data_IF_017877032112
#
_entry.id   IF_017877032112
#
_cell.length_a   1.000
_cell.length_b   1.000
_cell.length_c   1.000
_cell.angle_alpha   90.00
_cell.angle_beta   90.00
_cell.angle_gamma   90.00
#
_symmetry.space_group_name_H-M   'P 1'
#
loop_
_entity.id
_entity.type
_entity.pdbx_description
1 polymer ?
#
# COMPACT_ATOMS: atom_id res chain seq x y z
N UNK A 1 5.49 0.96 5.70
CA UNK A 1 4.32 0.12 5.45
C UNK A 1 2.99 1.01 6.04
N UNK A 2 2.78 1.77 6.53
CA UNK A 2 2.02 3.09 6.39
C UNK A 2 1.96 4.40 6.77
N UNK A 3 1.16 5.56 6.11
CA UNK A 3 1.52 6.94 5.94
C UNK A 3 0.13 7.41 6.95
N UNK A 4 -0.02 6.84 8.19
CA UNK A 4 -0.48 6.97 9.77
C UNK A 4 0.12 7.14 10.65
N UNK A 5 -0.57 7.40 11.51
CA UNK A 5 -0.14 7.62 12.94
C UNK A 5 -1.22 7.57 14.03
N UNK A 6 -1.12 7.11 15.11
CA UNK A 6 -1.92 7.27 16.42
C UNK A 6 -1.91 8.41 17.19
N UNK A 7 -2.81 9.57 17.21
CA UNK A 7 -3.02 10.56 18.04
C UNK A 7 -4.02 10.08 19.51
N UNK A 8 -3.80 11.04 20.27
CA UNK A 8 -5.16 11.08 21.14
C UNK A 8 -6.96 11.59 20.48
N UNK A 9 -6.70 12.56 19.09
CA UNK A 9 -7.81 12.49 18.26
C UNK A 9 -8.19 11.24 17.19
N UNK A 10 -7.75 10.54 17.34
CA UNK A 10 -7.74 9.28 16.23
C UNK A 10 -6.47 9.27 15.41
N UNK A 11 -6.97 8.62 13.95
CA UNK A 11 -5.55 8.39 13.26
C UNK A 11 -5.35 9.10 12.47
N UNK A 12 -4.34 9.70 11.82
CA UNK A 12 -3.94 11.01 11.03
C UNK A 12 -2.81 10.45 10.43
N UNK A 13 -2.99 11.75 8.96
CA UNK A 13 -1.54 11.14 8.02
C UNK A 13 -0.14 11.31 9.10
N UNK A 14 0.89 10.82 9.00
CA UNK A 14 2.01 11.06 9.68
C UNK A 14 2.73 12.75 9.57
N UNK A 15 3.11 13.16 10.24
CA UNK A 15 4.16 14.21 10.46
C UNK A 15 5.12 14.32 9.29
N UNK A 16 5.82 12.97 9.38
CA UNK A 16 6.75 12.89 8.46
C UNK A 16 6.59 12.86 6.86
N UNK A 17 5.57 12.58 6.76
CA UNK A 17 4.77 12.99 5.32
C UNK A 17 4.53 14.20 4.88
N UNK A 18 3.25 14.82 5.92
CA UNK A 18 2.81 15.89 5.97
C UNK A 18 3.83 17.20 5.51
N UNK A 19 4.96 17.54 6.35
CA UNK A 19 6.00 18.03 6.58
C UNK A 19 6.55 18.72 5.08
N UNK A 20 6.82 18.02 4.14
CA UNK A 20 7.49 17.93 3.14
C UNK A 20 6.01 18.82 2.30
N UNK A 21 4.84 18.26 2.29
CA UNK A 21 3.69 19.04 1.45
C UNK A 21 3.95 20.30 1.83
N UNK A 22 3.15 20.51 3.50
CA UNK A 22 3.24 21.67 3.98
C UNK A 22 4.08 22.87 3.79
N UNK A 23 5.63 22.21 3.65
CA UNK A 23 6.28 23.57 4.17
C UNK A 23 7.15 23.39 2.71
N UNK A 24 7.75 22.54 1.96
CA UNK A 24 8.92 22.70 1.41
C UNK A 24 8.14 22.54 -0.59
N UNK A 25 7.00 22.53 -0.52
CA UNK A 25 6.22 22.71 -1.92
C UNK A 25 6.27 21.17 -2.68
N UNK A 26 6.61 20.00 -1.97
CA UNK A 26 6.34 18.86 -2.05
C UNK A 26 4.76 18.88 -3.13
N UNK A 27 4.92 18.41 -4.14
CA UNK A 27 3.67 17.90 -5.48
C UNK A 27 3.58 16.60 -5.36
N UNK A 28 4.18 15.59 -5.21
CA UNK A 28 3.96 14.11 -5.16
C UNK A 28 4.86 13.00 -4.29
N UNK A 29 3.07 12.44 -3.83
CA UNK A 29 3.70 11.37 -2.64
C UNK A 29 3.55 10.11 -3.17
N UNK A 30 4.78 9.22 -3.40
CA UNK A 30 5.23 7.72 -3.45
C UNK A 30 4.69 6.90 -2.34
N UNK A 31 3.56 6.20 -2.30
CA UNK A 31 3.33 5.09 -1.31
C UNK A 31 3.69 3.97 -1.82
N UNK A 32 5.15 3.17 -1.76
CA UNK A 32 5.96 2.42 -2.13
C UNK A 32 5.85 1.08 -0.89
N UNK A 33 5.37 -0.14 -1.52
CA UNK A 33 5.01 -1.31 -1.09
C UNK A 33 6.52 -2.31 -1.17
N UNK A 34 6.54 -3.62 -1.07
CA UNK A 34 7.63 -4.59 -1.75
C UNK A 34 6.81 -5.92 -1.50
N UNK A 35 7.10 -6.94 -2.27
CA UNK A 35 6.78 -8.50 -2.67
C UNK A 35 7.64 -8.69 -0.99
N UNK A 36 6.69 -9.37 -0.31
CA UNK A 36 7.08 -10.79 0.97
C UNK A 36 7.36 -9.24 2.41
N UNK A 37 6.29 -8.73 1.96
CA UNK A 37 6.44 -7.78 3.11
C UNK A 37 6.30 -8.34 4.35
N UNK A 38 7.74 -8.14 5.28
CA UNK A 38 7.15 -8.68 6.36
C UNK A 38 6.64 -8.07 7.57
N UNK A 39 6.35 -6.81 7.39
CA UNK A 39 4.93 -6.11 8.26
C UNK A 39 3.74 -6.48 7.69
N UNK A 40 3.40 -6.97 6.56
CA UNK A 40 1.85 -7.48 5.92
C UNK A 40 1.69 -8.64 6.44
N UNK A 41 2.89 -9.51 6.39
CA UNK A 41 2.86 -11.09 6.88
C UNK A 41 2.41 -11.13 8.40
N UNK A 42 2.93 -10.39 8.91
CA UNK A 42 2.87 -10.47 10.60
C UNK A 42 1.71 -9.88 10.68
N UNK A 43 0.95 -8.65 10.31
CA UNK A 43 -0.64 -8.46 10.20
C UNK A 43 -1.28 -9.55 9.61
N UNK A 44 -0.99 -10.58 8.57
CA UNK A 44 -1.92 -11.49 8.27
C UNK A 44 -2.13 -12.37 9.23
N UNK A 45 -1.20 -12.73 9.77
CA UNK A 45 -0.53 -13.62 10.72
C UNK A 45 -1.05 -13.38 12.05
N UNK A 46 -1.04 -12.48 12.36
CA UNK A 46 -1.79 -12.07 13.49
C UNK A 46 -3.32 -11.76 13.37
N UNK A 47 -4.07 -11.59 12.25
CA UNK A 47 -5.61 -11.32 12.08
C UNK A 47 -5.77 -12.65 12.00
N UNK A 48 -5.47 -13.91 11.65
CA UNK A 48 -5.39 -15.20 11.34
C UNK A 48 -5.73 -16.22 12.62
N UNK A 49 -3.86 -15.80 13.09
CA UNK A 49 -3.87 -16.86 14.07
C UNK A 49 -3.86 -16.18 15.66
N UNK A 50 -3.09 -15.11 15.49
CA UNK A 50 -2.76 -14.42 16.43
C UNK A 50 -1.23 -14.41 16.58
N UNK A 51 -0.95 -13.19 16.98
CA UNK A 51 0.34 -12.75 17.24
C UNK A 51 0.85 -12.25 18.38
N UNK A 52 1.64 -13.13 19.26
CA UNK A 52 2.15 -12.63 20.69
C UNK A 52 3.35 -11.53 20.11
N UNK A 53 3.86 -10.52 20.07
CA UNK A 53 4.78 -9.59 19.40
C UNK A 53 5.16 -8.51 20.85
N UNK A 54 6.43 -7.97 20.57
CA UNK A 54 6.91 -6.90 21.81
C UNK A 54 5.67 -5.68 21.58
N UNK A 55 5.46 -4.75 22.33
CA UNK A 55 4.13 -3.66 22.52
C UNK A 55 4.87 -2.80 21.32
N UNK A 56 6.09 -2.48 21.11
CA UNK A 56 6.37 -0.94 19.70
C UNK A 56 6.28 -2.19 18.39
N UNK A 57 6.08 -3.36 18.10
CA UNK A 57 5.82 -4.09 16.97
C UNK A 57 3.71 -4.13 17.14
N UNK A 58 3.77 -4.69 17.80
CA UNK A 58 1.95 -4.59 18.23
C UNK A 58 1.84 -3.39 17.72
N UNK A 59 1.80 -2.59 18.25
CA UNK A 59 1.45 -1.05 17.88
C UNK A 59 1.42 -0.58 16.79
N UNK A 60 2.30 -1.35 15.75
CA UNK A 60 2.46 -0.95 14.29
C UNK A 60 1.66 -2.08 13.47
N UNK A 61 1.62 -2.89 14.06
CA UNK A 61 0.53 -4.14 13.57
C UNK A 61 -1.29 -3.23 13.91
N UNK A 62 -1.23 -3.02 14.68
CA UNK A 62 -2.89 -2.24 15.33
C UNK A 62 -2.79 -1.46 14.28
N UNK A 63 -2.22 -0.42 13.72
CA UNK A 63 -2.33 0.69 12.93
C UNK A 63 -2.71 -0.13 11.32
N UNK A 64 -2.27 -1.34 10.70
CA UNK A 64 -2.31 -1.89 9.43
C UNK A 64 -3.85 -3.37 9.55
N UNK A 65 -4.02 -3.25 10.45
CA UNK A 65 -5.00 -4.60 10.86
C UNK A 65 -6.23 -3.77 10.34
N UNK A 66 -6.56 -2.40 10.47
CA UNK A 66 -8.40 -2.07 10.27
C UNK A 66 -8.21 -1.91 8.46
N UNK A 67 -7.06 -1.51 8.07
CA UNK A 67 -7.05 -1.29 6.72
C UNK A 67 -6.79 -2.80 5.55
N UNK A 68 -6.04 -3.48 6.29
CA UNK A 68 -5.96 -4.82 5.97
C UNK A 68 -7.10 -5.82 6.15
N UNK A 69 -8.38 -6.00 7.32
CA UNK A 69 -8.87 -6.85 7.40
C UNK A 69 -10.25 -7.37 6.27
N UNK A 70 -10.39 -6.43 5.66
CA UNK A 70 -11.72 -6.38 4.84
C UNK A 70 -11.49 -7.27 3.53
N UNK A 71 -9.71 -7.27 3.19
CA UNK A 71 -9.16 -8.08 2.04
C UNK A 71 -9.41 -9.57 2.54
N UNK A 72 -9.40 -9.67 3.75
CA UNK A 72 -9.34 -11.18 3.99
C UNK A 72 -10.67 -11.98 3.16
N UNK A 73 -11.56 -11.54 3.21
CA UNK A 73 -12.60 -12.47 2.60
C UNK A 73 -12.95 -11.98 1.27
N UNK A 74 -12.08 -11.11 0.26
CA UNK A 74 -11.86 -11.11 -0.76
C UNK A 74 -10.87 -11.98 -1.49
N UNK A 75 -9.66 -12.42 -0.70
CA UNK A 75 -8.37 -13.30 -0.91
C UNK A 75 -9.04 -14.56 -2.01
N UNK A 76 -8.73 -15.04 -2.70
CA UNK A 76 -9.20 -16.20 -3.87
C UNK A 76 -8.49 -17.15 -3.19
N UNK A 77 -9.39 -18.46 -2.70
CA UNK A 77 -9.06 -19.51 -1.94
C UNK A 77 -7.99 -20.14 -3.33
N UNK A 78 -7.32 -20.65 -4.05
CA UNK A 78 -6.41 -21.69 -4.60
C UNK A 78 -5.29 -21.11 -4.45
N UNK A 79 -5.03 -19.56 -4.05
CA UNK A 79 -3.50 -18.74 -4.33
C UNK A 79 -2.78 -19.14 -2.55
N UNK A 80 -1.28 -19.51 -3.15
CA UNK A 80 0.13 -19.89 -1.99
C UNK A 80 -0.20 -18.48 -0.96
N UNK A 81 0.66 -19.20 0.07
CA UNK A 81 0.69 -17.62 1.37
C UNK A 81 1.45 -17.01 0.77
N UNK A 82 2.68 -17.17 -0.37
CA UNK A 82 3.57 -16.00 -0.67
C UNK A 82 2.95 -15.02 -1.48
N UNK A 83 1.56 -15.57 -2.40
CA UNK A 83 1.19 -14.99 -3.54
C UNK A 83 -0.28 -13.81 -2.49
N UNK A 84 -0.77 -14.79 -1.35
CA UNK A 84 -1.85 -14.11 -0.30
C UNK A 84 -1.05 -12.57 -0.21
N UNK A 85 0.41 -13.03 0.21
CA UNK A 85 1.07 -11.60 1.45
C UNK A 85 1.40 -10.82 0.09
N UNK A 86 1.83 -11.32 -1.00
CA UNK A 86 2.19 -10.12 -2.59
C UNK A 86 0.61 -9.17 -2.61
N UNK A 87 -0.46 -10.03 -2.75
CA UNK A 87 -1.49 -9.19 -2.84
C UNK A 87 -2.26 -8.74 -1.72
N UNK A 88 -2.02 -8.79 -0.81
CA UNK A 88 -2.12 -7.73 0.48
C UNK A 88 -1.54 -6.53 0.62
N UNK A 89 -0.25 -7.17 -0.24
CA UNK A 89 1.14 -5.74 -0.27
C UNK A 89 0.21 -4.31 -1.04
N UNK A 90 -0.28 -4.75 -2.31
CA UNK A 90 -0.93 -4.67 -3.54
C UNK A 90 -2.31 -3.79 -2.42
N UNK A 91 -2.57 -4.57 -1.58
CA UNK A 91 -4.07 -4.22 -1.09
C UNK A 91 -3.90 -2.95 -0.29
N UNK A 92 -2.88 -3.33 0.65
CA UNK A 92 -2.28 -1.99 1.08
C UNK A 92 -2.01 -0.91 0.98
N UNK A 93 -1.14 -0.67 -0.26
CA UNK A 93 -0.69 0.47 -0.84
C UNK A 93 -1.50 1.21 -1.42
N UNK A 94 -2.67 0.68 -1.75
CA UNK A 94 -4.27 1.52 -2.65
C UNK A 94 -4.50 2.08 -1.23
N UNK A 95 -5.07 1.14 -0.06
CA UNK A 95 -5.65 1.63 1.49
C UNK A 95 -4.84 3.00 1.98
N UNK A 96 -3.58 3.17 1.86
CA UNK A 96 -2.03 4.17 2.31
C UNK A 96 -2.72 5.37 1.35
N UNK A 97 -2.85 5.21 -0.16
CA UNK A 97 -3.29 5.83 -0.87
C UNK A 97 -4.52 6.36 -0.86
N UNK A 98 -5.63 6.04 -0.92
CA UNK A 98 -6.89 6.34 -0.31
C UNK A 98 -6.74 6.91 1.15
N UNK A 99 -6.25 6.66 2.05
CA UNK A 99 -5.79 7.33 3.08
C UNK A 99 -5.37 8.93 3.11
N UNK A 100 -4.40 9.03 2.30
CA UNK A 100 -3.87 10.27 1.61
C UNK A 100 -4.71 11.13 1.06
N UNK A 101 -5.50 10.38 -0.09
CA UNK A 101 -6.26 11.24 -0.76
C UNK A 101 -7.35 11.63 0.09
N UNK A 102 -8.27 10.78 1.19
CA UNK A 102 -9.19 11.42 1.99
C UNK A 102 -8.64 12.22 3.54
N UNK A 103 -7.60 12.64 3.32
CA UNK A 103 -7.02 13.42 3.94
C UNK A 103 -7.24 14.95 4.09
N UNK A 104 -8.12 15.58 4.72
CA UNK A 104 -8.12 17.20 4.76
C UNK A 104 -6.38 18.06 5.10
N UNK A 105 -5.31 17.48 5.61
CA UNK A 105 -4.08 17.79 5.70
C UNK A 105 -3.32 17.67 4.47
N UNK A 106 -3.50 16.51 3.38
CA UNK A 106 -3.27 16.90 1.72
C UNK A 106 -3.92 17.77 1.28
N UNK A 107 -2.87 17.97 0.68
CA UNK A 107 -3.84 19.48 -0.66
C UNK A 107 -3.91 18.79 -1.30
N UNK A 108 -4.73 19.37 -2.60
CA UNK A 108 -6.07 18.55 -3.74
C UNK A 108 -4.93 18.82 -4.73
N UNK A 109 -3.55 19.59 -4.72
CA UNK A 109 -2.93 19.59 -5.90
C UNK A 109 -1.31 18.62 -5.55
N UNK A 110 -1.55 17.52 -4.41
CA UNK A 110 -0.90 16.42 -4.81
C UNK A 110 -0.92 15.25 -5.28
N UNK A 111 0.09 15.06 -6.33
CA UNK A 111 -0.39 13.44 -7.15
C UNK A 111 0.12 12.21 -5.98
N UNK A 112 -0.38 11.58 -5.92
CA UNK A 112 -0.68 10.21 -4.84
C UNK A 112 -0.70 9.19 -5.78
N UNK A 113 0.93 8.33 -6.00
CA UNK A 113 1.58 7.66 -6.62
C UNK A 113 1.78 6.17 -5.58
N UNK A 114 1.05 4.82 -6.17
CA UNK A 114 1.02 3.57 -5.24
C UNK A 114 1.73 2.52 -6.28
N UNK A 115 2.98 2.15 -5.25
CA UNK A 115 3.98 1.24 -6.33
C UNK A 115 4.37 -0.20 -5.55
N UNK A 116 4.19 -0.88 -6.18
CA UNK A 116 5.09 -2.60 -5.61
C UNK A 116 6.72 -2.62 -5.87
N UNK A 117 7.81 -2.85 -5.22
CA UNK A 117 8.88 -3.37 -5.63
C UNK A 117 8.83 -4.48 -5.20
N UNK A 118 9.38 -5.25 -6.69
CA UNK A 118 9.16 -6.81 -7.22
C UNK A 118 10.80 -7.70 -6.65
N UNK A 119 10.67 -7.92 -4.88
CA UNK A 119 11.97 -8.67 -4.51
C UNK A 119 11.87 -10.01 -4.90
N UNK A 120 10.62 -10.80 -5.50
CA UNK A 120 10.21 -11.92 -5.44
C UNK A 120 10.45 -12.49 -7.19
N UNK A 121 10.22 -11.76 -8.17
CA UNK A 121 10.32 -12.45 -9.35
C UNK A 121 8.70 -12.81 -9.55
N UNK A 122 7.51 -11.94 -9.28
CA UNK A 122 6.51 -12.43 -8.97
C UNK A 122 5.88 -11.51 -10.11
N UNK A 123 5.92 -10.63 -11.01
CA UNK A 123 5.47 -9.45 -11.86
C UNK A 123 6.14 -9.90 -13.13
N UNK A 124 5.56 -9.51 -14.17
CA UNK A 124 6.51 -9.75 -15.32
C UNK A 124 7.14 -8.58 -15.51
N UNK A 125 8.43 -9.08 -16.29
CA UNK A 125 9.42 -8.45 -16.32
C UNK A 125 10.62 -8.65 -15.63
N UNK A 126 11.89 -8.21 -14.77
CA UNK A 126 12.81 -8.66 -14.09
C UNK A 126 12.92 -7.75 -12.65
N UNK A 127 13.34 -8.99 -12.07
CA UNK A 127 13.45 -8.96 -10.14
C UNK A 127 13.99 -7.95 -10.13
N UNK A 128 13.32 -6.75 -8.98
CA UNK A 128 13.94 -6.00 -8.60
C UNK A 128 13.34 -4.55 -9.65
N UNK A 129 12.35 -4.63 -10.13
CA UNK A 129 11.59 -3.54 -11.09
C UNK A 129 10.64 -2.96 -10.05
N UNK A 130 10.13 -2.03 -9.97
CA UNK A 130 9.02 -1.09 -9.81
C UNK A 130 8.00 -1.51 -10.10
N UNK A 131 6.24 -2.00 -10.32
CA UNK A 131 5.45 -1.98 -10.56
C UNK A 131 4.69 -0.74 -10.47
N UNK A 132 3.55 0.19 -11.00
CA UNK A 132 2.64 0.92 -10.78
C UNK A 132 1.73 0.62 -10.60
N UNK A 133 0.85 0.63 -9.42
CA UNK A 133 -0.41 -0.04 -9.54
C UNK A 133 -1.68 1.20 -8.72
N UNK A 134 -1.48 1.91 -8.70
CA UNK A 134 -2.35 3.22 -8.43
C UNK A 134 -1.65 4.69 -8.59
N UNK A 135 -2.37 5.22 -9.11
CA UNK A 135 -2.40 6.49 -9.48
C UNK A 135 -3.73 7.67 -8.75
N UNK A 136 -3.63 8.49 -7.80
CA UNK A 136 -4.60 9.17 -7.65
C UNK A 136 -5.90 8.77 -7.18
N UNK A 137 -5.44 7.01 -6.78
CA UNK A 137 -6.91 6.38 -6.68
C UNK A 137 -7.56 5.04 -7.75
N UNK A 138 -7.09 5.66 -8.86
CA UNK A 138 -7.06 4.91 -10.01
C UNK A 138 -6.41 3.31 -9.85
N UNK A 139 -7.22 2.23 -10.09
CA UNK A 139 -5.90 1.01 -9.98
C UNK A 139 -6.45 -0.28 -10.91
N UNK A 140 -7.78 0.48 -11.96
CA UNK A 140 -7.50 -0.28 -13.37
C UNK A 140 -6.61 -0.15 -14.53
N UNK A 141 -5.72 -1.17 -14.30
CA UNK A 141 -4.43 -1.55 -15.58
C UNK A 141 -4.97 -1.14 -16.52
N UNK A 142 -5.87 -1.15 -17.12
CA UNK A 142 -6.07 -0.37 -18.71
C UNK A 142 -6.14 0.77 -18.68
N UNK A 143 -7.07 1.39 -17.93
CA UNK A 143 -7.21 2.55 -17.65
C UNK A 143 -5.41 3.42 -17.26
N UNK A 144 -4.98 2.85 -16.38
CA UNK A 144 -3.45 3.66 -16.16
C UNK A 144 -2.73 3.49 -17.38
N UNK A 145 -2.53 2.22 -18.39
CA UNK A 145 -1.52 2.28 -19.30
C UNK A 145 -2.30 3.22 -20.19
N UNK A 146 -3.45 3.24 -20.70
CA UNK A 146 -4.10 4.38 -21.67
C UNK A 146 -3.75 5.76 -21.17
N UNK A 147 -4.00 5.89 -19.90
CA UNK A 147 -3.32 7.33 -19.27
C UNK A 147 -2.03 7.60 -19.60
N UNK A 148 -0.96 6.28 -19.03
CA UNK A 148 0.51 6.72 -19.27
C UNK A 148 1.00 5.15 -20.07
N UNK A 149 1.40 5.81 -21.76
CA UNK A 149 1.87 4.79 -22.09
C UNK A 149 3.12 4.72 -22.03
N UNK A 150 4.16 5.59 -21.95
CA UNK A 150 5.21 5.50 -21.66
C UNK A 150 5.42 4.83 -20.22
N UNK A 151 4.87 4.16 -19.60
CA UNK A 151 4.72 3.29 -17.99
C UNK A 151 4.38 2.13 -18.54
N UNK A 152 3.76 1.45 -19.46
CA UNK A 152 2.89 0.44 -20.22
C UNK A 152 3.20 -0.82 -19.24
N UNK A 153 4.46 -0.83 -19.94
CA UNK A 153 5.38 -2.17 -19.20
C UNK A 153 5.31 -2.02 -17.86
N UNK A 154 5.23 -1.00 -17.42
CA UNK A 154 5.77 -1.51 -15.31
C UNK A 154 4.54 -1.12 -15.22
N UNK A 155 3.16 -0.60 -15.59
CA UNK A 155 1.64 -1.03 -14.75
C UNK A 155 1.20 -2.30 -14.97
N UNK A 156 1.06 -3.43 -14.09
CA UNK A 156 0.64 -4.38 -13.75
C UNK A 156 0.39 -4.54 -11.84
N UNK A 157 -0.97 -5.22 -12.71
CA UNK A 157 -1.40 -5.89 -10.92
C UNK A 157 -1.08 -7.52 -10.46
N UNK A 158 -0.87 -7.82 -9.38
CA UNK A 158 -1.46 -9.19 -9.16
C UNK A 158 -2.97 -9.53 -8.79
N UNK A 159 -3.57 -8.46 -8.27
CA UNK A 159 -4.67 -8.88 -8.02
C UNK A 159 -5.93 -7.67 -8.56
N UNK A 160 -7.25 -7.99 -9.00
CA UNK A 160 -8.19 -7.03 -8.95
C UNK A 160 -9.01 -7.37 -8.09
N UNK A 161 -9.74 -6.71 -7.11
CA UNK A 161 -10.26 -7.30 -6.53
C UNK A 161 -11.72 -5.48 -6.36
#
# INVERSE_FOLDING_TARGET
>A
NRVIQRTDEGDVVSGDVLYPIAHTGTKTAIVMGHTGCGAVTATYDDLTEGLDEPAGISHCLDLLKPPLEPALDMLPDDVSRAGTINRLVEYNVDRQIQMLLESEDVLDDVDCIGVVYDFQDVYDGERGEVHVINVDGETNVETLQAAHPELEARIERLWEY
#
